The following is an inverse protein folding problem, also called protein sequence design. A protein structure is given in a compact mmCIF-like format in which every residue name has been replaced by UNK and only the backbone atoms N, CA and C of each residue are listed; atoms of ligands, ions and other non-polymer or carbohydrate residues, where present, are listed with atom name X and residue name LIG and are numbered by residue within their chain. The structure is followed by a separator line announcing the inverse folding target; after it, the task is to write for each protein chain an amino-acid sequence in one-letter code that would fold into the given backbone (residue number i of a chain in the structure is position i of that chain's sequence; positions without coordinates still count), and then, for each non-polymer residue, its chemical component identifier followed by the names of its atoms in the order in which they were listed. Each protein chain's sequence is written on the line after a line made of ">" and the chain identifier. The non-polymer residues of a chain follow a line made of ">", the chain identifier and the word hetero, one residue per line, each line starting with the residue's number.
data_IF_133910683795
#
_entry.id   IF_133910683795
#
_cell.length_a   1.000
_cell.length_b   1.000
_cell.length_c   1.000
_cell.angle_alpha   90.00
_cell.angle_beta   90.00
_cell.angle_gamma   90.00
#
_symmetry.space_group_name_H-M   'P 1'
#
loop_
_entity.id
_entity.type
_entity.pdbx_description
1 polymer ?
#
# COMPACT_ATOMS: atom_id res chain seq x y z
N UNK A 1 -14.12 25.73 4.89
CA UNK A 1 -12.83 24.66 4.88
C UNK A 1 -12.12 24.26 3.54
N UNK A 2 -11.24 24.54 3.28
CA UNK A 2 -9.91 23.89 2.25
C UNK A 2 -9.85 22.44 2.34
N UNK A 3 -9.43 21.90 1.45
CA UNK A 3 -9.43 20.31 1.65
C UNK A 3 -8.10 19.45 2.80
N UNK A 4 -6.96 20.29 3.21
CA UNK A 4 -6.30 20.17 3.86
C UNK A 4 -6.97 20.56 5.34
N UNK A 5 -7.78 21.54 5.68
CA UNK A 5 -8.08 22.26 7.09
C UNK A 5 -9.32 20.62 7.02
N UNK A 6 -10.25 20.56 6.12
CA UNK A 6 -11.23 19.28 6.41
C UNK A 6 -10.60 18.16 6.80
N UNK A 7 -9.58 18.08 6.22
CA UNK A 7 -8.90 16.44 6.61
C UNK A 7 -9.00 16.56 7.90
N UNK A 8 -7.82 17.51 8.09
CA UNK A 8 -7.09 17.63 9.95
C UNK A 8 -8.48 17.82 10.81
N UNK A 9 -9.27 18.76 10.32
CA UNK A 9 -10.28 18.77 11.20
C UNK A 9 -10.78 17.58 11.51
N UNK A 10 -11.38 16.49 10.79
CA UNK A 10 -12.09 14.90 10.51
C UNK A 10 -10.92 14.31 11.57
N UNK A 11 -9.80 14.15 11.45
CA UNK A 11 -8.89 13.60 12.66
C UNK A 11 -8.77 13.61 13.69
N UNK A 12 -9.05 14.80 13.89
CA UNK A 12 -8.87 15.26 14.92
C UNK A 12 -10.37 15.42 15.72
N UNK A 13 -11.38 15.12 14.88
CA UNK A 13 -12.72 14.73 15.29
C UNK A 13 -13.30 16.13 15.62
N UNK A 14 -12.99 17.00 15.17
CA UNK A 14 -13.21 18.63 15.01
C UNK A 14 -14.97 18.38 14.22
N UNK A 15 -15.33 19.51 14.20
CA UNK A 15 -16.27 19.95 13.19
C UNK A 15 -16.36 20.59 11.95
N UNK A 16 -16.38 19.51 11.14
CA UNK A 16 -16.17 19.80 9.09
C UNK A 16 -17.53 20.33 8.77
N UNK A 17 -17.26 21.17 7.79
CA UNK A 17 -18.21 21.74 7.19
C UNK A 17 -18.66 20.65 5.75
N UNK A 18 -18.39 19.92 5.70
CA UNK A 18 -18.60 18.15 5.35
C UNK A 18 -17.93 17.39 5.61
N UNK A 19 -18.23 15.83 5.42
CA UNK A 19 -17.96 14.33 5.31
C UNK A 19 -16.68 15.25 4.22
N UNK A 20 -15.44 14.71 4.65
CA UNK A 20 -14.34 14.38 3.80
C UNK A 20 -14.68 12.64 3.04
N UNK A 21 -14.47 13.20 1.79
CA UNK A 21 -14.43 12.28 1.01
C UNK A 21 -13.12 11.46 -0.47
N UNK A 22 -13.01 10.59 -1.14
CA UNK A 22 -12.07 10.15 -1.73
C UNK A 22 -12.48 9.48 -2.59
N UNK A 23 -12.08 9.47 -4.10
CA UNK A 23 -12.33 8.44 -5.26
C UNK A 23 -11.03 8.37 -5.66
N UNK A 24 -10.74 6.67 -6.37
CA UNK A 24 -9.92 6.22 -7.01
C UNK A 24 -10.27 5.06 -7.51
N UNK A 25 -9.36 5.04 -8.95
CA UNK A 25 -9.39 3.84 -9.49
C UNK A 25 -8.04 3.48 -10.22
N UNK A 26 -7.70 2.28 -10.86
CA UNK A 26 -6.79 2.21 -11.31
C UNK A 26 -6.39 2.53 -13.31
N UNK A 27 -5.26 2.68 -13.65
CA UNK A 27 -5.40 3.56 -15.07
C UNK A 27 -4.47 2.41 -15.71
N UNK A 28 -5.05 1.33 -16.16
CA UNK A 28 -3.57 0.36 -16.53
C UNK A 28 -3.48 0.54 -17.68
N UNK A 29 -3.67 1.79 -18.61
CA UNK A 29 -3.31 2.64 -19.47
C UNK A 29 -1.71 3.53 -19.72
N UNK A 30 -1.94 3.82 -18.56
CA UNK A 30 -0.45 4.36 -18.14
C UNK A 30 0.28 4.53 -16.75
N UNK A 31 -0.65 3.67 -16.10
CA UNK A 31 -0.19 2.97 -14.44
C UNK A 31 1.72 2.65 -14.67
N UNK A 32 2.21 2.45 -15.53
CA UNK A 32 3.48 2.12 -15.14
C UNK A 32 4.73 2.99 -15.84
N UNK A 33 3.80 3.93 -16.14
CA UNK A 33 4.44 5.78 -16.59
C UNK A 33 4.11 6.98 -15.33
N UNK A 34 5.46 7.69 -14.54
CA UNK A 34 5.34 8.29 -13.73
C UNK A 34 4.64 9.60 -14.05
N UNK A 35 4.68 9.96 -15.19
CA UNK A 35 4.32 11.06 -15.87
C UNK A 35 3.45 11.02 -16.14
N UNK A 36 2.27 9.43 -17.06
CA UNK A 36 1.27 9.18 -17.52
C UNK A 36 0.42 8.79 -16.03
N UNK A 37 1.00 8.30 -15.03
CA UNK A 37 -0.07 7.93 -13.90
C UNK A 37 -0.04 9.65 -13.10
N UNK A 38 0.67 10.56 -12.76
CA UNK A 38 0.39 11.40 -12.39
C UNK A 38 -0.83 12.50 -12.90
N UNK A 39 -0.35 12.72 -14.35
CA UNK A 39 -1.47 13.56 -15.41
C UNK A 39 -2.80 12.59 -15.14
N UNK A 40 -2.86 11.50 -15.30
CA UNK A 40 -4.67 10.77 -14.92
C UNK A 40 -4.68 10.81 -13.14
N UNK A 41 -3.88 10.74 -12.95
CA UNK A 41 -4.67 11.16 -11.04
C UNK A 41 -4.87 12.41 -10.82
N UNK A 42 -3.92 13.54 -11.28
CA UNK A 42 -4.57 15.40 -11.68
C UNK A 42 -5.81 14.40 -12.32
N UNK A 43 -6.33 14.57 -13.44
CA UNK A 43 -7.65 15.05 -14.08
C UNK A 43 -8.93 13.78 -13.66
N UNK A 44 -8.39 13.34 -12.63
CA UNK A 44 -9.35 12.55 -11.49
C UNK A 44 -9.50 13.14 -10.94
N UNK A 45 -8.85 13.64 -10.47
CA UNK A 45 -8.99 14.51 -9.13
C UNK A 45 -9.81 16.15 -9.49
N UNK A 46 -9.38 16.36 -10.49
CA UNK A 46 -9.99 17.78 -11.31
C UNK A 46 -11.46 17.33 -11.74
N UNK A 47 -12.07 16.28 -11.82
CA UNK A 47 -13.23 15.71 -12.26
C UNK A 47 -13.80 15.74 -11.01
N UNK A 48 -13.76 14.87 -10.25
CA UNK A 48 -14.07 14.41 -8.57
C UNK A 48 -13.85 15.73 -7.88
N UNK A 49 -13.27 16.30 -7.57
CA UNK A 49 -13.09 17.26 -6.45
C UNK A 49 -12.67 16.22 -5.09
N UNK A 50 -12.35 15.21 -4.84
CA UNK A 50 -11.53 14.70 -3.47
C UNK A 50 -10.66 15.34 -2.69
N UNK A 51 -10.99 14.86 -1.35
CA UNK A 51 -10.48 15.47 -0.53
C UNK A 51 -8.95 15.29 0.00
N UNK A 52 -8.64 13.88 -0.80
CA UNK A 52 -7.19 13.62 -1.06
C UNK A 52 -6.97 12.77 -2.10
N UNK A 53 -5.73 13.13 -2.97
CA UNK A 53 -5.66 11.72 -3.65
C UNK A 53 -4.56 10.57 -3.31
N UNK A 54 -5.37 9.70 -3.99
CA UNK A 54 -4.37 8.30 -3.44
C UNK A 54 -4.15 8.30 -4.65
N UNK A 55 -2.90 7.72 -4.79
CA UNK A 55 -1.75 7.04 -5.96
C UNK A 55 -1.95 5.69 -5.99
N UNK A 56 -2.30 5.29 -7.28
CA UNK A 56 -2.84 4.33 -7.42
C UNK A 56 -2.09 3.16 -8.73
N UNK A 57 -0.69 3.25 -8.55
CA UNK A 57 -0.10 2.65 -9.55
C UNK A 57 -0.16 1.33 -10.02
N UNK A 58 0.17 0.60 -11.08
CA UNK A 58 0.66 -1.03 -11.25
C UNK A 58 0.55 -1.38 -9.81
N UNK A 59 -0.52 -2.91 -9.51
CA UNK A 59 0.11 -3.18 -8.36
C UNK A 59 1.23 -4.01 -8.33
N UNK A 60 1.64 -5.06 -9.16
CA UNK A 60 3.12 -5.26 -9.45
C UNK A 60 4.50 -4.56 -8.89
N UNK A 61 3.94 -2.75 -9.30
CA UNK A 61 5.73 -2.46 -8.95
C UNK A 61 6.09 -3.11 -7.43
N UNK A 62 5.07 -2.96 -6.55
CA UNK A 62 5.96 -3.71 -4.89
C UNK A 62 6.47 -4.67 -5.08
N UNK A 63 6.57 -5.70 -6.19
CA UNK A 63 7.32 -7.13 -6.00
C UNK A 63 8.01 -7.46 -7.41
N UNK A 64 8.09 -6.30 -8.31
CA UNK A 64 8.64 -6.48 -9.87
C UNK A 64 10.20 -6.88 -9.79
N UNK A 65 10.74 -5.60 -8.78
CA UNK A 65 11.84 -6.08 -8.66
C UNK A 65 12.99 -7.55 -7.87
N UNK A 66 11.61 -7.77 -7.08
CA UNK A 66 12.38 -9.18 -6.77
C UNK A 66 12.09 -10.16 -7.60
N UNK A 67 11.70 -10.10 -8.89
CA UNK A 67 10.98 -10.97 -9.92
C UNK A 67 10.07 -11.46 -10.31
N UNK A 68 9.38 -10.94 -9.64
CA UNK A 68 7.45 -10.80 -10.07
C UNK A 68 6.83 -10.68 -11.28
N UNK A 69 6.29 -10.71 -12.39
CA UNK A 69 6.06 -11.13 -13.39
C UNK A 69 4.65 -10.69 -13.41
N UNK A 70 3.89 -9.44 -13.56
CA UNK A 70 2.84 -9.25 -13.83
C UNK A 70 2.29 -9.70 -15.54
N UNK A 71 1.07 -10.36 -15.80
CA UNK A 71 0.45 -10.80 -16.87
C UNK A 71 0.18 -9.45 -18.04
N UNK A 72 0.05 -9.03 -19.17
CA UNK A 72 -0.43 -8.09 -19.47
C UNK A 72 -2.09 -8.33 -19.97
N UNK A 73 -2.55 -8.68 -18.93
CA UNK A 73 -4.05 -9.11 -19.49
C UNK A 73 -4.76 -8.00 -17.69
N UNK A 74 -5.56 -6.98 -18.29
CA UNK A 74 -5.80 -5.90 -17.68
C UNK A 74 -8.00 -7.27 -17.38
N UNK A 75 -7.57 -6.53 -15.61
CA UNK A 75 -9.17 -7.61 -15.18
C UNK A 75 -10.06 -6.54 -14.99
N UNK A 76 -10.92 -6.39 -15.10
CA UNK A 76 -12.36 -5.41 -14.60
C UNK A 76 -11.93 -4.60 -13.98
N UNK A 77 -11.40 -4.98 -12.45
CA UNK A 77 -11.11 -3.67 -11.91
C UNK A 77 -9.58 -2.82 -12.09
N UNK A 78 -9.45 -3.16 -12.78
CA UNK A 78 -7.64 -2.21 -13.71
C UNK A 78 -6.71 -3.14 -13.46
N UNK A 79 -6.96 -3.95 -12.29
CA UNK A 79 -5.69 -4.43 -11.97
C UNK A 79 -5.04 -5.47 -12.37
N UNK A 80 -3.65 -6.01 -12.74
CA UNK A 80 -2.89 -7.02 -13.52
C UNK A 80 -2.78 -8.30 -12.78
N UNK A 81 -2.80 -10.15 -13.16
CA UNK A 81 -2.68 -11.00 -12.04
C UNK A 81 -1.51 -11.36 -12.71
N UNK A 82 -0.78 -11.81 -10.86
CA UNK A 82 0.45 -12.77 -11.24
C UNK A 82 0.80 -13.80 -12.32
N UNK A 83 1.47 -13.55 -13.18
CA UNK A 83 2.28 -14.19 -14.52
C UNK A 83 3.03 -15.31 -13.50
N UNK A 84 3.99 -14.81 -13.03
CA UNK A 84 5.42 -15.74 -12.18
C UNK A 84 5.92 -14.99 -10.92
N UNK A 85 5.76 -15.83 -9.97
CA UNK A 85 6.16 -15.76 -8.34
C UNK A 85 7.80 -15.60 -8.85
N UNK A 86 8.06 -14.83 -7.66
CA UNK A 86 9.36 -14.96 -7.39
C UNK A 86 9.97 -15.83 -6.86
N UNK A 87 9.17 -16.43 -6.08
CA UNK A 87 9.12 -17.24 -4.70
C UNK A 87 8.44 -18.69 -5.08
N UNK A 88 9.15 -19.36 -5.43
CA UNK A 88 8.87 -20.60 -6.22
C UNK A 88 9.07 -22.32 -5.82
N UNK A 89 10.71 -22.12 -4.55
CA UNK A 89 11.17 -23.09 -3.56
C UNK A 89 10.63 -22.62 -2.62
N UNK A 90 11.27 -23.00 -1.55
CA UNK A 90 11.48 -22.16 0.00
C UNK A 90 12.91 -21.91 0.07
N UNK A 91 13.87 -22.11 -0.75
CA UNK A 91 15.37 -21.61 -1.02
C UNK A 91 15.51 -19.83 -1.72
N UNK A 92 13.88 -19.71 -2.57
CA UNK A 92 13.86 -18.71 -3.26
C UNK A 92 13.77 -17.25 -2.25
N UNK A 93 13.07 -17.73 -0.55
CA UNK A 93 13.23 -17.06 0.18
C UNK A 93 14.87 -15.93 0.35
N UNK A 94 15.77 -16.95 0.64
CA UNK A 94 16.77 -16.11 0.45
C UNK A 94 17.45 -14.62 -0.48
N UNK A 95 16.45 -15.06 -1.62
CA UNK A 95 17.23 -13.82 -2.78
C UNK A 95 16.25 -12.36 -2.00
N UNK A 96 14.74 -12.77 -1.45
CA UNK A 96 14.59 -11.20 -1.46
C UNK A 96 15.38 -10.47 -0.40
N UNK A 97 15.70 -9.75 -0.60
CA UNK A 97 16.68 -9.08 -0.07
C UNK A 97 16.19 -7.35 0.05
N UNK A 98 16.41 -6.17 1.03
CA UNK A 98 16.20 -4.92 1.12
C UNK A 98 16.87 -4.45 -0.74
N UNK A 99 15.75 -3.43 -1.09
CA UNK A 99 15.89 -3.00 -2.12
C UNK A 99 16.50 -1.63 -2.34
N UNK A 100 17.22 -1.02 -3.16
CA UNK A 100 17.11 0.17 -3.50
C UNK A 100 16.22 0.69 -4.08
N UNK A 101 15.87 1.81 -3.12
CA UNK A 101 14.62 2.76 -3.54
C UNK A 101 14.33 3.70 -4.49
N UNK A 102 15.84 4.04 -5.22
CA UNK A 102 16.04 5.09 -6.17
C UNK A 102 15.93 4.62 -7.37
N UNK A 103 16.29 3.48 -7.33
CA UNK A 103 17.29 2.95 -8.66
C UNK A 103 15.69 1.33 -9.11
N UNK A 104 14.74 1.24 -8.70
CA UNK A 104 13.87 0.19 -8.18
C UNK A 104 12.30 0.96 -8.91
N UNK A 105 11.14 -0.06 -8.97
CA UNK A 105 10.02 0.71 -9.33
C UNK A 105 9.25 1.52 -7.86
N UNK A 106 9.73 1.49 -7.00
CA UNK A 106 9.41 2.52 -6.02
C UNK A 106 9.91 3.55 -5.86
N UNK A 107 11.62 4.15 -7.06
CA UNK A 107 11.49 5.32 -7.36
C UNK A 107 10.67 5.66 -8.31
N UNK A 108 10.30 4.61 -9.02
CA UNK A 108 9.02 5.48 -10.30
C UNK A 108 7.93 5.69 -9.71
N UNK A 109 7.66 5.46 -8.27
CA UNK A 109 6.37 5.70 -7.60
C UNK A 109 6.99 6.96 -6.80
N UNK A 110 7.97 7.56 -6.27
CA UNK A 110 8.78 8.46 -5.67
C UNK A 110 8.19 9.49 -6.69
N UNK A 111 8.64 9.34 -7.86
CA UNK A 111 8.74 10.13 -9.38
C UNK A 111 7.33 10.96 -9.58
N UNK A 112 6.32 9.97 -9.54
CA UNK A 112 4.86 10.10 -9.73
C UNK A 112 4.52 10.81 -8.36
N UNK A 113 4.87 10.59 -7.31
CA UNK A 113 4.57 11.61 -6.27
C UNK A 113 4.68 12.60 -6.43
N UNK A 114 6.61 13.10 -6.50
CA UNK A 114 6.90 14.47 -6.86
C UNK A 114 6.53 15.18 -7.86
N UNK A 115 5.79 14.71 -9.03
CA UNK A 115 5.25 15.06 -10.59
C UNK A 115 3.76 15.68 -9.69
N UNK A 116 2.99 14.58 -8.84
CA UNK A 116 1.93 14.94 -8.97
C UNK A 116 1.85 16.54 -7.56
N UNK A 117 2.51 16.58 -6.66
CA UNK A 117 2.67 17.65 -5.99
C UNK A 117 3.30 18.60 -6.19
N UNK A 118 4.03 18.86 -7.25
CA UNK A 118 4.53 20.02 -7.66
C UNK A 118 3.60 20.92 -8.58
N UNK A 119 2.64 19.86 -9.37
CA UNK A 119 1.64 20.52 -10.00
C UNK A 119 0.23 21.21 -9.31
N UNK A 120 -0.07 22.47 -10.10
CA UNK A 120 -1.20 23.28 -9.16
C UNK A 120 -1.94 22.96 -9.08
N UNK A 121 -2.43 21.81 -9.81
CA UNK A 121 -3.90 21.34 -9.75
C UNK A 121 -4.29 20.62 -8.72
N UNK A 122 -2.91 19.82 -7.63
CA UNK A 122 -2.84 18.64 -6.67
C UNK A 122 -3.49 20.05 -5.29
N UNK A 123 -4.98 20.43 -5.34
CA UNK A 123 -5.22 21.58 -4.19
C UNK A 123 -5.43 20.45 -3.16
N UNK A 124 -4.78 19.13 -2.94
CA UNK A 124 -5.23 18.43 -1.51
C UNK A 124 -4.43 17.71 -1.05
N UNK A 125 -4.46 16.85 0.14
CA UNK A 125 -3.27 15.71 0.77
C UNK A 125 -2.97 14.54 -0.43
N UNK A 126 -1.65 14.91 -0.57
CA UNK A 126 -1.28 13.59 -1.82
C UNK A 126 -0.87 12.09 -0.75
N UNK A 127 -0.99 10.71 -0.84
CA UNK A 127 -0.95 9.82 -0.16
C UNK A 127 -0.37 8.46 -1.19
N UNK A 128 0.76 8.36 -1.14
CA UNK A 128 0.95 7.05 -1.89
C UNK A 128 0.69 5.47 -1.61
N UNK A 129 0.69 4.74 -2.19
CA UNK A 129 0.01 3.18 -1.92
C UNK A 129 1.13 2.43 -1.23
N UNK A 130 0.85 2.40 -0.77
CA UNK A 130 2.16 0.96 0.08
C UNK A 130 1.21 -0.25 0.46
N UNK A 131 2.06 -1.34 0.11
CA UNK A 131 1.17 -2.74 0.62
C UNK A 131 2.23 -3.19 1.97
N UNK A 132 1.05 -4.01 2.57
CA UNK A 132 1.80 -4.80 3.54
C UNK A 132 2.99 -5.76 3.94
N UNK A 133 3.69 -6.34 4.49
CA UNK A 133 5.14 -6.83 4.28
C UNK A 133 4.39 -8.28 4.28
N UNK A 134 3.44 -8.77 4.38
CA UNK A 134 2.42 -9.98 4.63
C UNK A 134 2.21 -10.41 2.87
N UNK A 135 1.43 -8.99 2.90
CA UNK A 135 0.53 -8.95 1.48
C UNK A 135 1.65 -9.15 0.57
N UNK A 136 2.90 -8.59 0.76
CA UNK A 136 4.01 -8.80 -0.42
C UNK A 136 4.35 -9.77 -0.43
N UNK A 137 4.62 -10.38 0.82
CA UNK A 137 4.87 -11.83 0.76
C UNK A 137 4.39 -13.13 -0.22
N UNK A 138 3.31 -12.98 0.32
CA UNK A 138 1.53 -13.52 -0.58
C UNK A 138 1.63 -12.88 -1.94
N UNK A 139 2.02 -12.09 -2.32
CA UNK A 139 2.38 -11.75 -4.29
C UNK A 139 3.72 -12.42 -4.43
N UNK A 140 4.88 -12.32 -3.76
CA UNK A 140 6.28 -13.30 -4.18
C UNK A 140 6.03 -14.35 -4.76
N UNK A 141 5.36 -15.35 -3.85
CA UNK A 141 4.90 -16.76 -3.38
C UNK A 141 3.86 -17.17 -3.56
N UNK A 142 2.74 -16.81 -3.90
CA UNK A 142 1.10 -17.24 -4.05
C UNK A 142 0.71 -17.86 -3.03
N UNK A 143 0.18 -19.14 -3.64
CA UNK A 143 -0.07 -20.22 -2.54
C UNK A 143 0.93 -20.75 -1.64
N UNK A 144 2.20 -20.47 -2.01
CA UNK A 144 3.33 -21.09 -1.37
C UNK A 144 3.79 -20.25 -0.06
N UNK A 145 3.58 -18.88 0.34
CA UNK A 145 3.33 -18.57 1.84
C UNK A 145 2.74 -19.40 2.67
N UNK A 146 1.46 -20.15 2.69
CA UNK A 146 0.78 -20.57 4.14
C UNK A 146 1.57 -22.16 4.52
N UNK A 147 2.27 -22.37 3.23
CA UNK A 147 3.30 -24.10 3.68
C UNK A 147 4.16 -23.62 4.34
N UNK A 148 5.33 -22.29 3.75
CA UNK A 148 6.30 -21.72 3.83
C UNK A 148 6.25 -21.02 5.32
N UNK A 149 5.39 -20.67 5.39
CA UNK A 149 5.19 -19.87 7.52
C UNK A 149 5.10 -21.55 8.33
N UNK A 150 4.41 -22.51 7.99
CA UNK A 150 4.50 -23.93 8.44
C UNK A 150 5.77 -24.49 8.79
N UNK A 151 6.34 -24.64 7.71
CA UNK A 151 7.09 -25.86 7.44
C UNK A 151 8.66 -24.93 7.75
N UNK A 152 8.60 -23.84 7.24
CA UNK A 152 10.60 -23.08 7.18
C UNK A 152 10.48 -21.60 7.58
N UNK A 153 9.53 -21.14 8.99
CA UNK A 153 8.76 -19.80 8.88
C UNK A 153 10.13 -19.06 9.29
N UNK A 154 11.46 -19.54 9.60
CA UNK A 154 12.97 -18.35 9.76
C UNK A 154 12.94 -18.21 8.16
N UNK A 155 13.23 -18.77 7.04
CA UNK A 155 13.12 -18.26 5.72
C UNK A 155 12.31 -16.97 5.12
N UNK A 156 10.97 -17.09 5.81
CA UNK A 156 10.07 -16.29 5.83
C UNK A 156 10.04 -14.92 6.68
N UNK A 157 10.47 -14.94 7.36
CA UNK A 157 10.89 -14.32 8.61
C UNK A 157 12.05 -13.49 8.20
N UNK A 158 12.77 -13.61 7.86
CA UNK A 158 14.56 -12.78 7.23
C UNK A 158 13.74 -11.97 5.61
N UNK A 159 13.27 -12.42 5.17
CA UNK A 159 12.05 -12.42 3.96
C UNK A 159 11.04 -10.79 4.17
N UNK A 160 10.31 -11.38 5.38
CA UNK A 160 9.54 -9.66 5.92
C UNK A 160 10.30 -9.30 6.51
N UNK A 161 11.59 -9.10 6.90
CA UNK A 161 12.27 -8.03 7.48
C UNK A 161 13.11 -7.51 6.40
N UNK A 162 13.06 -7.83 5.59
CA UNK A 162 14.08 -7.33 4.17
C UNK A 162 12.84 -6.58 3.38
N UNK A 163 11.74 -7.22 3.27
CA UNK A 163 10.44 -6.31 2.76
C UNK A 163 10.19 -4.92 3.64
N UNK A 164 10.01 -5.50 4.73
CA UNK A 164 9.51 -4.30 5.63
C UNK A 164 10.31 -3.13 5.61
N UNK A 165 12.10 -3.58 5.78
CA UNK A 165 13.31 -2.40 6.27
C UNK A 165 13.05 -1.63 4.41
N UNK A 166 12.58 -2.33 3.11
CA UNK A 166 12.26 -1.90 1.85
C UNK A 166 11.21 -0.26 2.27
N UNK A 167 10.12 -1.23 2.79
CA UNK A 167 8.72 -0.62 2.65
C UNK A 167 8.91 0.65 3.42
N UNK A 168 10.05 0.89 4.34
CA UNK A 168 10.11 1.67 5.76
C UNK A 168 10.99 2.98 5.05
N UNK A 169 12.24 2.60 4.50
CA UNK A 169 12.52 3.24 3.44
C UNK A 169 11.77 4.41 2.16
N UNK A 170 11.33 3.42 1.70
CA UNK A 170 9.69 3.72 0.59
C UNK A 170 8.97 4.95 1.03
N UNK A 171 8.54 4.64 2.27
CA UNK A 171 7.85 5.77 3.22
C UNK A 171 8.50 6.87 3.57
N UNK A 172 9.51 6.65 3.98
CA UNK A 172 10.47 7.85 4.42
C UNK A 172 10.61 8.48 3.17
N UNK A 173 11.17 8.34 2.55
CA UNK A 173 11.22 8.78 1.20
C UNK A 173 10.35 9.89 0.65
N UNK A 174 8.61 9.16 0.43
CA UNK A 174 7.62 9.95 -0.15
C UNK A 174 7.33 10.77 1.07
N UNK A 175 7.47 10.86 2.39
CA UNK A 175 7.34 11.85 3.60
C UNK A 175 7.84 13.15 3.18
N UNK A 176 9.58 12.58 2.91
CA UNK A 176 10.58 13.47 2.81
C UNK A 176 10.12 14.23 1.18
N UNK A 177 9.58 13.92 0.16
CA UNK A 177 9.38 14.08 -0.96
C UNK A 177 7.50 15.37 -0.75
N UNK A 178 7.34 15.31 0.84
CA UNK A 178 5.86 16.35 1.01
C UNK A 178 4.77 14.93 0.84
N UNK A 179 5.13 14.02 0.69
CA UNK A 179 3.61 13.27 0.78
C UNK A 179 3.08 13.13 2.16
N UNK A 180 1.46 13.79 2.13
CA UNK A 180 0.70 13.52 3.62
C UNK A 180 1.07 12.61 4.13
N UNK A 181 1.14 11.80 3.67
CA UNK A 181 1.38 10.40 4.40
C UNK A 181 1.32 8.87 3.39
N UNK A 182 0.79 8.02 3.73
CA UNK A 182 0.16 6.63 3.07
C UNK A 182 -1.07 6.30 3.47
N UNK A 183 -1.59 6.34 2.27
CA UNK A 183 -2.75 4.54 1.87
C UNK A 183 -1.72 3.09 1.86
N UNK A 184 -2.17 2.62 3.35
CA UNK A 184 -1.43 1.81 3.68
C UNK A 184 -2.13 0.28 3.17
N UNK A 185 -1.81 -0.32 1.99
CA UNK A 185 -3.39 -1.84 2.03
C UNK A 185 -2.74 -2.92 2.49
N UNK A 186 -3.52 -3.76 3.79
CA UNK A 186 -3.73 -5.04 4.25
C UNK A 186 -4.39 -5.85 3.30
N UNK A 187 -4.16 -6.71 2.48
CA UNK A 187 -4.38 -7.78 1.69
C UNK A 187 -4.47 -9.25 2.41
N UNK A 188 -3.63 -9.44 3.53
CA UNK A 188 -3.53 -10.31 3.87
C UNK A 188 -3.66 -11.01 5.63
N UNK A 189 -4.95 -10.17 6.18
CA UNK A 189 -4.84 -10.08 7.73
C UNK A 189 -6.62 -10.76 7.49
N UNK A 190 -6.66 -11.79 7.02
CA UNK A 190 -8.23 -12.37 6.92
C UNK A 190 -8.18 -13.30 6.81
N UNK A 191 -9.28 -14.51 7.52
CA UNK A 191 -8.88 -15.63 8.02
C UNK A 191 -9.18 -16.23 6.80
N UNK A 192 -9.58 -16.08 5.72
CA UNK A 192 -9.07 -16.58 4.28
C UNK A 192 -8.34 -17.13 4.31
N UNK A 193 -6.79 -16.78 4.38
CA UNK A 193 -5.22 -16.99 4.10
C UNK A 193 -4.82 -17.36 5.69
N UNK A 194 -5.34 -16.78 6.68
CA UNK A 194 -4.13 -17.09 7.30
C UNK A 194 -5.13 -17.08 8.83
N UNK A 195 -4.42 -17.77 9.48
CA UNK A 195 -5.08 -17.85 11.23
C UNK A 195 -5.04 -16.40 11.69
N UNK A 196 -5.54 -16.10 13.07
CA UNK A 196 -5.55 -15.32 13.95
C UNK A 196 -3.92 -15.15 14.56
N UNK A 197 -3.58 -16.40 14.54
CA UNK A 197 -2.22 -16.46 15.31
C UNK A 197 -1.14 -16.32 14.36
N UNK A 198 -1.03 -16.78 13.28
CA UNK A 198 -0.45 -16.69 12.13
C UNK A 198 -0.60 -15.28 11.36
N UNK A 199 -1.45 -14.38 11.77
CA UNK A 199 -0.92 -13.24 11.25
C UNK A 199 -0.56 -12.54 12.63
N UNK A 200 -0.88 -12.64 13.67
CA UNK A 200 -0.22 -11.97 14.74
C UNK A 200 1.32 -12.46 14.51
N UNK A 201 2.01 -13.46 14.32
CA UNK A 201 3.35 -14.01 14.36
C UNK A 201 4.03 -12.94 13.06
N UNK A 202 3.46 -13.13 12.19
CA UNK A 202 4.09 -13.16 10.33
C UNK A 202 3.33 -11.57 10.21
N UNK A 203 2.20 -11.29 10.67
CA UNK A 203 1.96 -10.01 9.61
C UNK A 203 1.71 -8.73 10.90
N UNK A 204 1.33 -8.71 11.67
CA UNK A 204 0.57 -7.62 12.74
C UNK A 204 2.12 -6.93 13.20
N UNK A 205 2.96 -7.62 13.98
CA UNK A 205 4.53 -6.91 14.23
C UNK A 205 4.85 -6.17 13.17
N UNK A 206 4.93 -6.37 11.75
CA UNK A 206 5.82 -5.66 10.62
C UNK A 206 4.67 -4.71 10.32
N UNK A 207 3.36 -4.75 9.95
CA UNK A 207 2.39 -4.08 10.02
C UNK A 207 2.56 -2.61 10.93
N UNK A 208 2.81 -2.82 11.94
CA UNK A 208 2.96 -2.19 13.19
C UNK A 208 4.08 -1.37 13.48
N UNK A 209 5.51 -1.81 13.05
CA UNK A 209 6.97 -1.41 12.81
C UNK A 209 6.97 -0.37 11.67
N UNK A 210 5.80 -0.99 10.30
CA UNK A 210 5.74 0.27 9.55
C UNK A 210 4.79 1.51 9.81
N UNK A 211 3.74 0.95 10.38
CA UNK A 211 2.46 2.15 10.47
C UNK A 211 3.54 3.43 11.65
N UNK A 212 4.03 2.57 12.89
CA UNK A 212 5.28 3.36 13.83
C UNK A 212 6.19 4.37 13.01
N UNK A 213 6.85 3.67 12.28
CA UNK A 213 8.34 4.73 11.35
C UNK A 213 7.57 5.82 10.91
N UNK A 214 6.21 5.96 10.59
CA UNK A 214 5.64 7.14 9.88
C UNK A 214 4.85 8.15 10.77
N UNK A 215 4.07 7.34 11.54
CA UNK A 215 3.09 7.99 12.10
C UNK A 215 3.58 9.53 12.77
N UNK A 216 4.71 9.90 13.44
CA UNK A 216 5.45 11.06 13.99
C UNK A 216 5.48 12.23 12.75
N UNK A 217 5.89 11.71 11.45
CA UNK A 217 5.91 12.72 10.45
C UNK A 217 4.53 12.92 9.68
N UNK A 218 3.59 12.19 9.83
CA UNK A 218 2.91 11.83 8.52
C UNK A 218 1.28 12.44 9.16
N UNK A 219 0.65 13.24 7.99
CA UNK A 219 -0.52 14.13 8.59
C UNK A 219 -1.83 13.23 8.18
N UNK A 220 -1.97 12.51 7.29
CA UNK A 220 -2.87 11.04 7.01
C UNK A 220 -2.50 9.82 6.88
N UNK A 221 -2.52 8.88 7.60
CA UNK A 221 -2.48 7.44 7.59
C UNK A 221 -3.59 6.93 7.39
N UNK A 222 -3.50 6.24 6.27
CA UNK A 222 -4.86 5.68 6.08
C UNK A 222 -4.92 4.24 5.95
N UNK A 223 -5.43 3.33 7.21
CA UNK A 223 -5.33 1.57 6.58
C UNK A 223 -6.17 0.84 5.99
N UNK A 224 -5.88 0.56 4.87
CA UNK A 224 -6.97 0.16 4.11
C UNK A 224 -6.77 -1.33 4.43
N UNK A 225 -8.08 -1.81 4.54
CA UNK A 225 -8.56 -3.58 5.13
C UNK A 225 -9.34 -4.23 3.91
N UNK A 226 -8.27 -4.69 3.09
CA UNK A 226 -8.74 -5.27 1.77
C UNK A 226 -9.41 -6.72 1.96
N UNK A 227 -10.22 -6.93 1.65
CA UNK A 227 -10.84 -8.05 1.23
C UNK A 227 -12.48 -8.20 2.56
N UNK A 228 -12.17 -9.89 2.43
CA UNK A 228 -13.64 -10.56 3.32
C UNK A 228 -13.01 -11.32 4.90
N UNK A 229 -13.64 -11.66 5.75
CA UNK A 229 -13.82 -12.57 6.51
C UNK A 229 -12.28 -11.57 7.57
N UNK A 230 -11.92 -10.02 7.58
CA UNK A 230 -11.41 -9.49 8.14
C UNK A 230 -10.85 -9.70 9.51
N UNK A 231 -9.52 -9.87 10.02
CA UNK A 231 -9.40 -9.87 10.88
C UNK A 231 -9.49 -8.35 12.01
N UNK A 232 -10.44 -8.18 12.22
CA UNK A 232 -10.66 -6.32 12.26
C UNK A 232 -10.36 -5.93 13.69
N UNK A 233 -10.93 -6.19 14.79
CA UNK A 233 -10.34 -5.99 16.10
C UNK A 233 -8.87 -6.23 16.16
N UNK A 234 -7.91 -6.79 15.13
CA UNK A 234 -6.28 -6.66 15.58
C UNK A 234 -6.16 -5.29 14.51
N UNK A 235 -6.56 -5.47 13.20
CA UNK A 235 -6.33 -4.09 12.17
C UNK A 235 -6.64 -2.62 13.10
N UNK A 236 -8.34 -2.73 13.82
CA UNK A 236 -8.16 -1.70 14.69
C UNK A 236 -7.19 -1.16 15.52
N UNK A 237 -6.42 -2.12 16.17
CA UNK A 237 -5.31 -1.25 17.12
C UNK A 237 -3.99 -1.34 16.53
N UNK A 238 -3.93 -1.06 15.12
CA UNK A 238 -3.00 -0.72 14.37
C UNK A 238 -2.57 0.81 14.31
N UNK A 239 -1.49 1.38 14.37
CA UNK A 239 -1.45 2.57 13.94
C UNK A 239 -2.12 3.58 12.46
N UNK A 240 -2.70 4.56 12.68
CA UNK A 240 -3.17 4.91 11.99
C UNK A 240 -4.17 6.22 12.18
N UNK A 241 -4.58 6.92 11.13
CA UNK A 241 -5.23 8.58 11.02
C UNK A 241 -6.88 7.97 10.79
N UNK A 242 -6.74 7.24 9.96
CA UNK A 242 -8.44 6.19 9.52
C UNK A 242 -8.48 4.99 8.87
N UNK A 243 -9.55 4.46 8.86
CA UNK A 243 -9.47 2.99 8.51
C UNK A 243 -10.09 3.27 7.42
N UNK A 244 -9.95 2.29 6.63
CA UNK A 244 -11.18 2.35 5.17
C UNK A 244 -11.10 0.70 4.82
N UNK A 245 -12.68 0.60 4.61
CA UNK A 245 -12.87 -1.23 4.33
C UNK A 245 -14.16 -0.95 3.62
N UNK A 246 -14.09 -2.25 2.42
CA UNK A 246 -15.42 -2.59 1.70
C UNK A 246 -16.47 -3.08 3.14
N UNK A 247 -17.83 -2.21 3.35
CA UNK A 247 -18.65 -2.31 4.60
C UNK A 247 -19.73 -3.45 3.93
N UNK A 248 -19.61 -4.51 2.76
CA UNK A 248 -20.75 -5.13 2.20
C UNK A 248 -19.73 -6.72 2.11
N UNK A 249 -18.21 -6.74 2.27
CA UNK A 249 -17.66 -7.62 2.26
C UNK A 249 -16.95 -8.25 3.09
N UNK A 250 -16.54 -7.24 4.44
CA UNK A 250 -16.31 -7.08 5.83
C UNK A 250 -16.33 -8.10 7.00
N UNK A 251 -17.37 -8.72 6.35
CA UNK A 251 -17.56 -9.81 7.15
C UNK A 251 -19.34 -9.07 8.58
#
# INVERSE_FOLDING_TARGET
>A
MNKFERIKAAINREPVDRIPYALWRHFPEVDRSPAGLAQATLRFHQRYGSDFLKLTPAAGYAVEDWGCVESDTVMPGGNRPCASHAVNTAADWKKIKPLDIVSSAYGREVETLIRVIVDRRADAPVVPTLFSPLTLARKLSGNRLNQDLRERPEAVVEALEAITDTLIRFAAMCIAEEAAGIFYAIQSASRRFHTEEEYAEFGEPYDRRLLESVMERAHLVIVHCHGDELMFDRLARLPGHAWNWDDRVAG
#
